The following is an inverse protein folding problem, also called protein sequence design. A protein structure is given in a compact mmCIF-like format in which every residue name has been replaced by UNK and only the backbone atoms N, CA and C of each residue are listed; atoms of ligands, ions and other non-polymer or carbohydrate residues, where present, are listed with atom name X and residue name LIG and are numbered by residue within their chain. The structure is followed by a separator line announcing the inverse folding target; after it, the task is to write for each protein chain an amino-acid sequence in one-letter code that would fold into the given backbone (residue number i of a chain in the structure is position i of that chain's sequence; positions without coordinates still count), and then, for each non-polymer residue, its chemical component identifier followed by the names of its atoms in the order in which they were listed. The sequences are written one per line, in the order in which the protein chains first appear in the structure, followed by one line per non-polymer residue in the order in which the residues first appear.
data_IF_273951324201
#
_entry.id   IF_273951324201
#
_cell.length_a   1.000
_cell.length_b   1.000
_cell.length_c   1.000
_cell.angle_alpha   90.00
_cell.angle_beta   90.00
_cell.angle_gamma   90.00
#
_symmetry.space_group_name_H-M   'P 1'
#
loop_
_entity.id
_entity.type
_entity.pdbx_description
1 polymer ?
#
# COMPACT_ATOMS: atom_id res chain seq x y z
N UNK A 1 -25.45 -35.11 -2.51
CA UNK A 1 -26.15 -35.18 -1.48
C UNK A 1 -25.78 -34.82 -0.53
N UNK A 2 -24.82 -32.93 0.62
CA UNK A 2 -26.11 -32.32 0.67
C UNK A 2 -25.92 -31.12 0.73
N UNK A 3 -26.18 -30.05 -0.23
CA UNK A 3 -25.69 -28.73 0.01
C UNK A 3 -26.80 -28.12 0.95
N UNK A 4 -25.64 -27.53 2.01
CA UNK A 4 -26.69 -26.63 2.98
C UNK A 4 -26.61 -25.49 2.31
N UNK A 5 -28.18 -25.40 1.72
CA UNK A 5 -28.69 -23.94 1.17
C UNK A 5 -29.23 -23.16 2.51
N UNK A 6 -28.96 -22.10 2.87
CA UNK A 6 -29.02 -21.17 4.07
C UNK A 6 -30.64 -20.45 3.08
N UNK A 7 -32.14 -20.82 3.65
CA UNK A 7 -32.97 -19.94 3.16
C UNK A 7 -32.88 -18.51 3.32
N UNK A 8 -32.13 -17.89 2.39
CA UNK A 8 -32.57 -16.28 2.63
C UNK A 8 -34.47 -16.59 2.95
N UNK A 9 -34.85 -16.11 4.07
CA UNK A 9 -36.23 -16.25 4.62
C UNK A 9 -36.98 -14.73 4.33
N UNK A 10 -37.08 -14.30 2.57
CA UNK A 10 -38.09 -13.26 1.90
C UNK A 10 -39.48 -13.61 1.92
N UNK A 11 -39.65 -13.14 3.50
CA UNK A 11 -41.47 -13.98 3.14
C UNK A 11 -42.68 -13.22 2.53
N UNK A 12 -42.26 -12.56 1.31
CA UNK A 12 -42.91 -11.21 0.68
C UNK A 12 -42.28 -11.18 -0.70
N UNK A 13 -41.91 -12.11 -1.52
CA UNK A 13 -41.34 -11.87 -2.81
C UNK A 13 -42.17 -12.81 -3.82
N UNK A 14 -43.31 -13.08 -4.06
CA UNK A 14 -44.19 -13.27 -5.22
C UNK A 14 -43.68 -12.91 -6.16
N UNK A 15 -43.34 -14.24 -7.38
CA UNK A 15 -43.44 -14.06 -8.48
C UNK A 15 -43.97 -13.31 -9.27
N UNK A 16 -43.33 -11.81 -9.48
CA UNK A 16 -43.69 -11.24 -10.75
C UNK A 16 -42.67 -9.95 -10.34
N UNK A 17 -41.62 -10.31 -11.82
CA UNK A 17 -40.69 -8.97 -12.27
C UNK A 17 -40.00 -8.19 -11.42
N UNK A 18 -39.23 -8.93 -10.82
CA UNK A 18 -37.89 -8.23 -10.17
C UNK A 18 -37.36 -7.02 -11.18
N UNK A 19 -37.87 -5.98 -11.54
CA UNK A 19 -37.66 -4.59 -11.99
C UNK A 19 -36.47 -4.31 -10.76
N UNK A 20 -35.01 -4.32 -11.69
CA UNK A 20 -33.55 -3.82 -10.48
C UNK A 20 -33.65 -2.86 -9.31
N UNK A 21 -34.67 -2.62 -9.02
CA UNK A 21 -34.23 -1.46 -8.12
C UNK A 21 -34.72 -1.09 -7.07
N UNK A 22 -35.29 -2.30 -6.52
CA UNK A 22 -36.03 -2.44 -4.72
C UNK A 22 -35.58 -3.28 -4.14
N UNK A 23 -34.51 -3.77 -4.42
CA UNK A 23 -33.53 -4.75 -3.00
C UNK A 23 -32.67 -3.47 -2.16
N UNK A 24 -33.41 -2.81 -0.91
CA UNK A 24 -32.58 -2.41 -0.04
C UNK A 24 -31.44 -3.32 1.10
N UNK A 25 -31.53 -4.69 0.52
CA UNK A 25 -31.02 -5.83 1.52
C UNK A 25 -28.93 -5.55 1.11
N UNK A 26 -29.00 -4.60 2.47
CA UNK A 26 -27.48 -4.52 1.88
C UNK A 26 -26.54 -5.88 2.34
N UNK A 27 -27.07 -6.48 2.53
CA UNK A 27 -26.14 -7.90 2.70
C UNK A 27 -26.15 -8.89 1.28
N UNK A 28 -26.50 -8.23 0.09
CA UNK A 28 -26.57 -8.86 -1.12
C UNK A 28 -25.13 -7.74 -2.05
N UNK A 29 -24.45 -7.33 -1.60
CA UNK A 29 -22.60 -7.12 -2.30
C UNK A 29 -21.74 -8.24 -2.06
N UNK A 30 -21.66 -9.19 -2.20
CA UNK A 30 -20.32 -9.99 -1.82
C UNK A 30 -18.82 -9.76 -2.42
N UNK A 31 -19.07 -8.70 -3.48
CA UNK A 31 -18.10 -8.31 -4.23
C UNK A 31 -17.21 -6.90 -3.66
N UNK A 32 -17.47 -6.31 -2.34
CA UNK A 32 -16.88 -5.28 -1.74
C UNK A 32 -15.83 -6.14 -0.38
N UNK A 33 -16.52 -7.31 0.22
CA UNK A 33 -15.68 -7.82 0.69
C UNK A 33 -13.95 -8.40 0.59
N UNK A 34 -13.07 -7.15 1.52
CA UNK A 34 -11.61 -7.30 1.44
C UNK A 34 -10.84 -6.19 -0.01
N UNK A 35 -10.60 -5.24 -0.01
CA UNK A 35 -10.14 -4.72 -0.62
C UNK A 35 -8.93 -4.44 -0.04
N UNK A 36 -7.84 -5.10 0.12
CA UNK A 36 -6.43 -4.94 0.62
C UNK A 36 -5.47 -4.44 0.73
N UNK A 37 -4.90 -3.84 -0.75
CA UNK A 37 -4.28 -2.98 -1.50
C UNK A 37 -3.83 -1.58 -0.36
N UNK A 38 -4.80 -0.57 0.07
CA UNK A 38 -4.60 0.19 0.84
C UNK A 38 -4.11 0.04 2.05
N UNK A 39 -4.26 -1.24 2.63
CA UNK A 39 -3.81 -1.81 4.04
C UNK A 39 -2.41 -2.26 3.44
N UNK A 40 -1.98 -2.75 2.49
CA UNK A 40 -0.62 -2.98 1.82
C UNK A 40 0.51 -1.83 1.70
N UNK A 41 -0.16 -0.63 1.16
CA UNK A 41 0.31 0.61 0.84
C UNK A 41 1.29 1.31 2.19
N UNK A 42 0.45 1.05 3.40
CA UNK A 42 0.48 1.92 4.81
C UNK A 42 1.32 1.24 6.25
N UNK A 43 1.51 -0.18 5.48
CA UNK A 43 2.21 -1.03 6.64
C UNK A 43 3.52 -0.93 6.73
N UNK A 44 4.29 -1.04 7.51
CA UNK A 44 5.70 -1.36 8.04
C UNK A 44 6.04 -2.18 7.18
N UNK A 45 7.46 -1.78 6.98
CA UNK A 45 8.64 -2.63 5.79
C UNK A 45 8.32 -4.04 6.75
N UNK A 46 9.01 -4.53 7.93
CA UNK A 46 8.61 -5.26 9.10
C UNK A 46 7.26 -6.48 8.56
N UNK A 47 6.09 -5.80 8.16
CA UNK A 47 4.85 -6.48 7.82
C UNK A 47 5.00 -7.15 6.45
N UNK A 48 5.24 -5.86 5.35
CA UNK A 48 5.03 -6.47 4.29
C UNK A 48 5.80 -6.92 4.03
N UNK A 49 7.63 -7.20 4.21
CA UNK A 49 8.67 -8.08 3.58
C UNK A 49 9.88 -8.47 4.81
N UNK A 50 9.47 -9.11 5.86
CA UNK A 50 9.96 -9.34 6.41
C UNK A 50 11.45 -9.74 6.28
N UNK A 51 12.13 -10.31 5.37
CA UNK A 51 12.78 -11.06 4.78
C UNK A 51 14.07 -10.00 4.32
N UNK A 52 13.27 -9.02 3.73
CA UNK A 52 14.23 -7.58 3.54
C UNK A 52 14.61 -6.68 4.39
N UNK A 53 13.75 -6.97 5.40
CA UNK A 53 13.83 -5.69 6.80
C UNK A 53 15.48 -6.65 7.64
N UNK A 54 14.78 -8.43 7.74
CA UNK A 54 16.23 -8.98 8.54
C UNK A 54 17.16 -8.65 7.53
N UNK A 55 17.77 -8.35 6.04
CA UNK A 55 18.86 -8.25 5.24
C UNK A 55 19.50 -6.72 5.77
N UNK A 56 18.28 -5.73 6.30
CA UNK A 56 19.03 -4.31 5.76
C UNK A 56 19.38 -4.52 7.87
N UNK A 57 18.95 -4.93 8.75
CA UNK A 57 19.44 -5.58 9.85
C UNK A 57 20.52 -6.11 10.19
N UNK A 58 20.80 -7.12 9.53
CA UNK A 58 22.01 -7.82 9.03
C UNK A 58 23.30 -6.79 8.77
N UNK A 59 22.85 -6.04 7.70
CA UNK A 59 24.49 -5.09 7.25
C UNK A 59 24.33 -4.01 8.23
N UNK A 60 23.28 -3.58 8.66
CA UNK A 60 23.52 -2.32 9.59
C UNK A 60 24.73 -2.95 10.95
N UNK A 61 24.23 -4.19 11.35
CA UNK A 61 25.30 -5.21 12.01
C UNK A 61 26.82 -5.08 11.67
N UNK A 62 27.30 -5.43 10.31
CA UNK A 62 28.07 -5.51 9.52
C UNK A 62 28.62 -4.24 9.85
N UNK A 63 28.43 -3.03 8.82
CA UNK A 63 28.72 -1.90 9.23
C UNK A 63 28.75 -1.16 10.89
N UNK A 64 28.60 -1.93 11.69
CA UNK A 64 28.43 -1.44 13.30
C UNK A 64 29.71 -1.85 13.55
N UNK A 65 30.22 -3.14 13.48
CA UNK A 65 30.98 -3.76 13.85
C UNK A 65 32.25 -4.10 13.08
N UNK A 66 32.36 -3.45 11.76
CA UNK A 66 33.56 -3.63 10.87
C UNK A 66 34.55 -2.20 10.87
N UNK A 67 35.63 -2.32 10.98
CA UNK A 67 36.42 -1.04 10.77
C UNK A 67 36.83 -0.64 8.97
N UNK A 68 35.46 -0.07 8.27
CA UNK A 68 35.35 0.67 7.01
C UNK A 68 37.09 1.49 6.57
N UNK A 69 37.71 1.01 5.99
CA UNK A 69 38.97 1.81 5.60
C UNK A 69 38.98 2.14 4.05
N UNK A 70 37.65 2.12 3.75
CA UNK A 70 38.10 1.92 1.82
C UNK A 70 37.43 3.90 2.04
N UNK A 71 38.13 4.83 1.21
CA UNK A 71 38.38 5.92 1.07
C UNK A 71 36.87 6.87 0.87
N UNK A 72 36.64 6.20 -0.49
CA UNK A 72 35.16 6.38 -1.10
C UNK A 72 33.76 6.00 -0.35
N UNK A 73 34.21 5.57 0.81
CA UNK A 73 33.03 5.18 1.09
C UNK A 73 32.81 6.12 2.68
N UNK A 74 31.26 6.47 2.97
CA UNK A 74 30.73 6.81 4.20
C UNK A 74 29.77 7.13 4.47
N UNK A 75 29.39 6.63 6.12
CA UNK A 75 28.14 7.07 6.65
C UNK A 75 27.20 8.60 6.62
N UNK A 76 26.41 8.15 5.48
CA UNK A 76 25.17 9.31 5.96
C UNK A 76 24.45 9.61 7.38
N UNK A 77 24.35 11.16 7.30
CA UNK A 77 23.27 11.50 8.53
C UNK A 77 21.69 10.85 8.21
N UNK A 78 21.33 10.42 9.51
CA UNK A 78 20.03 10.40 9.59
C UNK A 78 19.08 11.70 8.81
N UNK A 79 19.20 12.62 9.25
CA UNK A 79 18.78 13.41 8.18
C UNK A 79 18.28 13.26 6.76
N UNK A 80 19.54 13.16 6.34
CA UNK A 80 19.38 12.91 4.81
C UNK A 80 18.90 11.19 4.44
N UNK A 81 18.92 10.57 5.12
CA UNK A 81 18.10 9.27 4.92
C UNK A 81 16.76 9.61 4.93
N UNK A 82 15.82 10.59 5.72
CA UNK A 82 14.58 10.79 6.19
C UNK A 82 14.12 11.58 4.81
N UNK A 83 15.07 12.47 4.48
CA UNK A 83 14.83 13.40 3.43
C UNK A 83 15.01 12.35 2.03
N UNK A 84 15.59 11.32 1.54
CA UNK A 84 15.62 10.30 0.72
C UNK A 84 14.15 9.81 0.97
N UNK A 85 13.71 9.20 1.66
CA UNK A 85 12.86 8.19 2.09
C UNK A 85 11.57 9.07 1.84
N UNK A 86 11.45 10.91 2.13
CA UNK A 86 10.34 11.11 2.06
C UNK A 86 9.38 11.39 0.25
N UNK A 87 8.13 11.49 0.92
CA UNK A 87 7.09 11.34 -0.79
C UNK A 87 7.52 12.40 -1.69
N UNK A 88 8.60 13.15 -1.70
CA UNK A 88 9.06 13.75 -2.78
C UNK A 88 9.45 12.49 -4.14
N UNK A 89 9.94 11.86 -3.66
CA UNK A 89 10.14 10.70 -5.15
C UNK A 89 8.78 9.96 -5.94
N UNK A 90 7.86 10.40 -5.34
CA UNK A 90 6.11 10.49 -6.22
C UNK A 90 6.58 11.35 -7.48
N UNK A 91 7.10 12.22 -7.31
CA UNK A 91 6.75 14.24 -7.74
C UNK A 91 7.51 13.65 -9.27
N UNK A 92 7.21 13.84 -10.59
CA UNK A 92 7.90 13.35 -11.82
C UNK A 92 7.77 15.13 -12.04
N UNK A 93 9.07 15.74 -12.61
CA UNK A 93 9.60 17.19 -12.12
C UNK A 93 10.51 17.14 -13.44
N UNK A 94 10.09 16.92 -14.72
CA UNK A 94 11.33 17.19 -15.92
C UNK A 94 11.12 18.69 -16.28
N UNK A 95 12.28 19.21 -16.55
CA UNK A 95 12.31 20.89 -16.75
C UNK A 95 13.59 21.14 -16.06
N UNK A 96 13.13 22.37 -15.54
CA UNK A 96 14.04 23.68 -14.71
C UNK A 96 13.18 24.51 -13.77
N UNK A 97 13.39 24.74 -12.79
CA UNK A 97 12.63 25.68 -11.79
C UNK A 97 11.91 26.38 -12.44
N UNK A 98 11.22 27.03 -12.40
CA UNK A 98 10.32 27.87 -12.95
C UNK A 98 10.01 27.61 -15.00
N UNK A 99 10.35 26.38 -15.51
CA UNK A 99 10.35 26.00 -16.94
C UNK A 99 9.75 24.75 -16.94
N UNK A 100 8.66 24.05 -15.98
CA UNK A 100 8.26 22.35 -15.91
C UNK A 100 7.36 22.18 -16.86
N UNK A 101 7.58 21.46 -17.66
CA UNK A 101 6.40 20.89 -18.59
C UNK A 101 5.04 20.32 -17.97
N UNK A 102 5.48 19.80 -16.09
CA UNK A 102 3.84 19.64 -15.63
C UNK A 102 3.74 20.38 -14.76
N UNK A 103 2.80 20.97 -13.85
CA UNK A 103 1.74 21.78 -12.87
C UNK A 103 2.13 20.77 -11.31
N UNK A 104 1.45 21.59 -10.37
CA UNK A 104 2.54 21.42 -8.94
C UNK A 104 3.60 20.85 -8.70
N UNK A 105 4.43 22.02 -9.17
CA UNK A 105 5.98 21.96 -8.38
C UNK A 105 6.10 22.91 -8.25
N UNK A 106 5.09 23.69 -6.95
CA UNK A 106 5.85 24.68 -6.46
C UNK A 106 6.54 25.16 -5.30
N UNK A 107 7.30 23.87 -5.31
CA UNK A 107 8.16 23.84 -4.28
C UNK A 107 9.07 23.20 -4.49
#
# INVERSE_FOLDING_TARGET
MSSTSTPCRCAHCSMSVCLFVCCPCLSCSPLLASVQWPKQLKAPLEEVDPEIADIIELEKARQWKGLELILSENFTSLSVMQAVGSIMTNKYIEGYPGARYYGGNEY
#
